data_IF_506009309976
#
_entry.id   IF_506009309976
#
_cell.length_a   1.000
_cell.length_b   1.000
_cell.length_c   1.000
_cell.angle_alpha   90.00
_cell.angle_beta   90.00
_cell.angle_gamma   90.00
#
_symmetry.space_group_name_H-M   'P 1'
#
loop_
_entity.id
_entity.type
_entity.pdbx_description
1 polymer ?
#
# COMPACT_ATOMS: atom_id res chain seq x y z
N UNK A 1 16.96 -36.81 -16.19
CA UNK A 1 17.00 -35.33 -16.32
C UNK A 1 15.79 -34.27 -16.42
N UNK A 2 14.44 -34.44 -16.67
CA UNK A 2 13.80 -33.74 -16.26
C UNK A 2 13.52 -32.93 -15.08
N UNK A 3 13.87 -33.88 -13.80
CA UNK A 3 13.65 -33.15 -12.79
C UNK A 3 15.01 -32.26 -12.10
N UNK A 4 16.29 -32.34 -12.69
CA UNK A 4 16.62 -31.19 -12.81
C UNK A 4 16.84 -29.98 -13.50
N UNK A 5 16.26 -30.43 -14.48
CA UNK A 5 15.75 -28.80 -15.41
C UNK A 5 14.40 -27.82 -14.36
N UNK A 6 13.80 -28.53 -13.76
CA UNK A 6 12.48 -28.00 -13.23
C UNK A 6 13.69 -27.89 -12.04
N UNK A 7 14.39 -28.13 -11.42
CA UNK A 7 14.98 -27.63 -10.08
C UNK A 7 15.53 -26.11 -10.56
N UNK A 8 16.43 -25.97 -11.86
CA UNK A 8 17.15 -24.84 -11.82
C UNK A 8 15.97 -23.94 -12.42
N UNK A 9 14.87 -24.27 -13.13
CA UNK A 9 14.08 -22.97 -13.36
C UNK A 9 13.33 -22.56 -11.81
N UNK A 10 13.48 -23.32 -10.75
CA UNK A 10 12.46 -22.90 -9.64
C UNK A 10 13.67 -21.51 -8.62
N UNK A 11 14.81 -22.12 -8.94
CA UNK A 11 15.93 -21.49 -8.37
C UNK A 11 16.30 -20.31 -8.55
N UNK A 12 16.15 -20.19 -10.32
CA UNK A 12 16.14 -18.39 -11.50
C UNK A 12 15.04 -17.65 -10.89
N UNK A 13 13.60 -18.00 -10.58
CA UNK A 13 12.55 -17.22 -9.87
C UNK A 13 12.73 -16.40 -8.24
N UNK A 14 13.69 -17.16 -7.66
CA UNK A 14 13.97 -16.49 -6.49
C UNK A 14 14.78 -15.27 -6.40
N UNK A 15 15.23 -14.74 -7.67
CA UNK A 15 16.25 -13.48 -7.55
C UNK A 15 15.85 -12.44 -7.79
N UNK A 16 14.60 -12.47 -8.18
CA UNK A 16 13.97 -11.36 -8.59
C UNK A 16 13.57 -10.01 -7.60
N UNK A 17 13.77 -10.30 -6.22
CA UNK A 17 13.42 -9.08 -5.55
C UNK A 17 14.10 -7.93 -5.42
N UNK A 18 14.35 -7.06 -6.22
CA UNK A 18 15.38 -5.84 -5.96
C UNK A 18 14.72 -4.92 -4.89
N UNK A 19 15.30 -4.53 -4.13
CA UNK A 19 14.26 -3.45 -3.11
C UNK A 19 15.69 -1.96 -3.54
N UNK A 20 14.58 -1.30 -4.47
CA UNK A 20 14.87 0.53 -4.50
C UNK A 20 14.76 1.38 -3.14
N UNK A 21 16.32 1.72 -2.66
CA UNK A 21 15.75 2.63 -1.45
C UNK A 21 16.29 4.17 -2.15
N UNK A 22 15.99 5.35 -1.17
CA UNK A 22 16.53 6.44 -1.67
C UNK A 22 17.05 7.19 -1.19
N UNK A 23 18.16 8.06 -1.25
CA UNK A 23 18.87 9.07 -0.35
C UNK A 23 18.27 10.19 -1.01
N UNK A 24 18.54 11.07 0.07
CA UNK A 24 17.56 12.45 -0.35
C UNK A 24 18.99 13.42 -0.07
N UNK A 25 19.66 14.43 -0.98
CA UNK A 25 20.54 15.29 -0.65
C UNK A 25 19.72 16.43 -0.49
N UNK A 26 19.90 17.69 0.60
CA UNK A 26 19.07 18.32 1.16
C UNK A 26 20.36 19.62 0.50
N UNK A 27 19.35 21.14 -0.69
CA UNK A 27 20.00 21.79 -0.43
C UNK A 27 20.42 22.29 -0.13
N UNK A 28 21.70 23.10 -0.58
CA UNK A 28 22.80 24.00 0.48
C UNK A 28 22.14 25.00 0.79
N UNK A 29 21.56 25.81 -0.12
CA UNK A 29 20.98 26.70 0.16
C UNK A 29 19.66 27.53 1.76
N UNK A 30 19.70 27.93 2.19
CA UNK A 30 18.39 28.05 3.53
C UNK A 30 17.27 28.09 2.88
N UNK A 31 17.17 28.59 1.68
CA UNK A 31 15.56 28.83 1.18
C UNK A 31 15.20 27.46 0.54
N UNK A 32 16.20 26.67 0.38
CA UNK A 32 16.31 25.49 -0.19
C UNK A 32 15.81 24.17 1.05
N UNK A 33 16.21 24.70 2.22
CA UNK A 33 16.23 23.84 3.10
C UNK A 33 14.43 23.74 3.72
N UNK A 34 14.00 25.21 3.28
CA UNK A 34 13.40 25.89 3.98
C UNK A 34 11.85 25.13 3.01
N UNK A 35 11.98 25.23 1.98
CA UNK A 35 11.21 24.19 0.92
C UNK A 35 10.91 23.00 1.07
N UNK A 36 12.41 22.28 1.18
CA UNK A 36 12.17 20.80 1.34
C UNK A 36 11.41 20.28 2.78
N UNK A 37 11.34 21.63 3.51
CA UNK A 37 10.91 21.21 5.36
C UNK A 37 9.07 21.11 4.32
N UNK A 38 8.89 22.08 4.30
CA UNK A 38 7.79 22.19 3.46
C UNK A 38 6.82 21.32 2.72
N UNK A 39 7.94 20.60 1.82
CA UNK A 39 7.55 19.11 1.05
C UNK A 39 7.04 18.16 1.88
N UNK A 40 8.24 18.11 3.35
CA UNK A 40 8.01 17.00 4.19
C UNK A 40 6.82 17.46 4.93
N UNK A 41 6.18 18.89 5.32
CA UNK A 41 4.58 18.95 5.87
C UNK A 41 3.48 18.41 5.16
N UNK A 42 3.47 18.32 3.46
CA UNK A 42 3.16 18.03 2.61
C UNK A 42 3.04 16.70 2.17
N UNK A 43 3.43 15.98 2.48
CA UNK A 43 3.78 14.77 2.20
C UNK A 43 3.55 13.73 3.83
N UNK A 44 3.76 14.51 4.80
CA UNK A 44 2.98 13.75 5.67
C UNK A 44 1.38 14.08 6.27
N UNK A 45 0.98 15.12 5.49
CA UNK A 45 -0.74 15.69 5.52
C UNK A 45 -1.48 14.49 4.32
N UNK A 46 -0.39 14.25 3.04
CA UNK A 46 -1.08 13.27 2.31
C UNK A 46 -1.34 11.74 3.17
N UNK A 47 -0.10 11.28 3.86
CA UNK A 47 -0.06 10.40 4.83
C UNK A 47 -1.22 10.13 5.43
N UNK A 48 -1.87 11.46 6.15
CA UNK A 48 -2.98 11.23 7.05
C UNK A 48 -4.18 11.08 6.43
N UNK A 49 -4.27 11.44 5.02
CA UNK A 49 -5.68 11.28 4.32
C UNK A 49 -5.36 9.91 4.01
N UNK A 50 -4.32 9.54 3.05
CA UNK A 50 -4.30 7.88 2.77
C UNK A 50 -4.71 7.18 3.78
N UNK A 51 -4.26 7.33 5.15
CA UNK A 51 -4.82 6.75 6.44
C UNK A 51 -6.12 6.63 6.88
N UNK A 52 -6.67 8.18 6.43
CA UNK A 52 -8.09 8.13 6.88
C UNK A 52 -9.19 7.33 6.05
N UNK A 53 -8.80 7.52 4.85
CA UNK A 53 -9.61 6.47 3.47
C UNK A 53 -9.22 5.47 3.67
N UNK A 54 -8.16 4.72 4.05
CA UNK A 54 -8.16 3.47 4.43
C UNK A 54 -8.96 2.53 5.71
N UNK A 55 -8.98 4.01 6.58
CA UNK A 55 -10.27 3.39 7.83
C UNK A 55 -11.38 3.25 7.48
N UNK A 56 -12.01 5.02 6.37
CA UNK A 56 -13.25 4.78 5.93
C UNK A 56 -13.67 3.80 4.64
N UNK A 57 -12.44 3.47 3.98
CA UNK A 57 -13.23 2.40 3.31
C UNK A 57 -13.08 0.37 3.58
N UNK A 58 -12.32 0.56 4.90
CA UNK A 58 -12.43 -0.64 6.08
C UNK A 58 -13.51 -0.63 6.83
N UNK A 59 -13.95 0.74 7.22
CA UNK A 59 -15.12 0.92 8.14
C UNK A 59 -16.46 0.58 7.42
N UNK A 60 -16.71 0.72 6.18
CA UNK A 60 -17.65 0.61 4.88
C UNK A 60 -17.63 -0.97 4.55
N UNK A 61 -16.30 -1.83 3.93
CA UNK A 61 -16.71 -2.71 3.93
C UNK A 61 -17.07 -3.97 5.15
N UNK A 62 -16.61 -3.73 6.30
CA UNK A 62 -17.35 -4.01 7.53
C UNK A 62 -18.92 -4.12 7.85
N UNK A 63 -19.45 -2.91 7.49
CA UNK A 63 -20.61 -3.01 7.60
C UNK A 63 -21.54 -3.55 6.60
N UNK A 64 -20.55 -3.51 5.00
CA UNK A 64 -21.54 -3.80 4.19
C UNK A 64 -21.18 -5.78 4.23
N UNK A 65 -19.86 -6.20 4.48
CA UNK A 65 -19.71 -7.49 5.04
C UNK A 65 -20.82 -8.48 6.26
N UNK A 66 -21.08 -7.35 7.52
CA UNK A 66 -22.03 -7.66 8.22
C UNK A 66 -23.75 -7.99 7.58
N UNK A 67 -24.07 -6.81 6.89
CA UNK A 67 -25.07 -7.19 6.40
C UNK A 67 -25.75 -8.36 5.41
N UNK A 68 -24.73 -8.39 4.27
CA UNK A 68 -24.39 -9.42 3.85
C UNK A 68 -24.50 -10.57 4.60
N UNK A 69 -23.58 -10.91 5.17
CA UNK A 69 -24.12 -11.49 6.46
C UNK A 69 -24.99 -12.66 7.19
N UNK A 70 -25.92 -11.21 7.80
CA UNK A 70 -27.44 -11.57 8.35
C UNK A 70 -28.33 -11.77 7.51
N UNK A 71 -27.94 -11.01 5.81
CA UNK A 71 -28.84 -11.28 4.81
C UNK A 71 -29.09 -12.99 4.88
N UNK A 72 -27.92 -13.39 4.84
CA UNK A 72 -27.40 -14.94 4.10
C UNK A 72 -28.27 -15.68 5.07
N UNK A 73 -28.36 -15.32 6.34
CA UNK A 73 -28.69 -16.48 7.31
C UNK A 73 -30.41 -16.24 7.40
N UNK A 74 -30.88 -15.43 7.35
CA UNK A 74 -32.47 -15.08 7.14
C UNK A 74 -32.44 -15.59 6.21
N UNK A 75 -32.24 -15.24 4.73
CA UNK A 75 -32.54 -16.23 3.98
C UNK A 75 -31.96 -17.88 4.01
N UNK A 76 -31.20 -18.07 4.92
CA UNK A 76 -31.09 -19.98 5.05
C UNK A 76 -31.75 -20.47 6.18
N UNK A 77 -32.72 -19.41 6.74
CA UNK A 77 -33.19 -19.98 7.64
C UNK A 77 -34.88 -19.78 7.31
N UNK A 78 -35.24 -19.10 6.13
CA UNK A 78 -36.35 -18.82 5.60
C UNK A 78 -36.57 -20.19 4.78
N UNK A 79 -35.08 -20.94 3.66
CA UNK A 79 -35.48 -22.01 2.95
C UNK A 79 -34.85 -22.84 3.65
N UNK A 80 -34.90 -23.34 4.96
CA UNK A 80 -34.51 -24.31 5.87
C UNK A 80 -32.91 -25.01 5.15
N UNK A 81 -31.86 -24.29 4.90
CA UNK A 81 -30.61 -24.82 4.55
C UNK A 81 -30.10 -24.06 5.35
N UNK A 82 -28.48 -24.90 5.25
CA UNK A 82 -27.37 -25.22 5.82
C UNK A 82 -27.03 -23.34 6.23
N UNK A 83 -27.21 -22.71 7.55
CA UNK A 83 -26.80 -21.62 7.73
C UNK A 83 -25.09 -21.59 8.39
N UNK A 84 -24.02 -22.90 8.12
CA UNK A 84 -23.05 -22.83 8.03
C UNK A 84 -22.46 -22.66 6.48
N UNK A 85 -23.01 -22.56 5.78
CA UNK A 85 -22.53 -21.81 4.17
C UNK A 85 -22.36 -19.94 4.27
N UNK A 86 -23.45 -19.61 5.39
CA UNK A 86 -22.94 -18.06 5.54
C UNK A 86 -21.44 -17.56 5.78
N UNK A 87 -20.57 -16.88 5.07
CA UNK A 87 -19.44 -16.62 5.46
C UNK A 87 -19.32 -14.94 5.47
N UNK A 88 -18.53 -14.33 6.34
CA UNK A 88 -18.14 -13.20 6.78
C UNK A 88 -17.29 -12.73 5.53
N UNK A 89 -17.32 -11.62 4.99
CA UNK A 89 -16.21 -11.33 3.94
C UNK A 89 -15.18 -10.70 5.13
N UNK A 90 -13.89 -10.62 4.22
CA UNK A 90 -12.68 -10.36 4.81
C UNK A 90 -12.36 -8.98 4.29
N UNK A 91 -12.08 -7.56 5.40
CA UNK A 91 -11.93 -6.59 4.85
C UNK A 91 -10.62 -6.03 4.56
N UNK A 92 -9.89 -6.67 3.73
CA UNK A 92 -8.47 -5.40 3.72
C UNK A 92 -8.17 -4.37 2.87
N UNK A 93 -8.15 -3.59 3.77
CA UNK A 93 -7.36 -2.23 3.16
C UNK A 93 -6.55 -1.68 3.51
N UNK A 94 -5.35 -1.25 2.48
CA UNK A 94 -4.40 -0.80 3.05
C UNK A 94 -4.32 0.50 2.36
N UNK A 95 -3.08 1.43 3.06
CA UNK A 95 -3.09 3.08 2.55
C UNK A 95 -2.05 2.58 1.37
N UNK A 96 -2.25 3.53 0.75
CA UNK A 96 -1.54 4.27 -0.55
C UNK A 96 -0.37 5.32 -0.44
N UNK A 97 0.50 4.91 -0.02
CA UNK A 97 1.46 6.29 0.42
C UNK A 97 1.98 6.02 -0.71
N UNK A 98 2.28 5.19 -2.12
CA UNK A 98 3.33 5.49 -3.29
C UNK A 98 3.09 6.75 -3.90
N UNK A 99 2.09 7.65 -3.66
CA UNK A 99 1.60 8.77 -4.72
C UNK A 99 2.17 9.85 -3.59
N UNK A 100 1.98 9.86 -2.37
CA UNK A 100 2.78 10.85 -1.55
C UNK A 100 4.20 10.61 -1.35
N UNK A 101 4.72 9.51 -1.30
CA UNK A 101 6.37 9.59 -1.52
C UNK A 101 7.07 9.70 -3.11
N UNK A 102 6.16 10.02 -3.96
CA UNK A 102 6.58 9.92 -5.45
C UNK A 102 6.11 11.90 -5.10
N UNK A 103 5.08 12.17 -5.00
CA UNK A 103 4.80 13.69 -4.78
C UNK A 103 5.96 14.21 -4.16
N UNK A 104 6.89 14.04 -2.87
CA UNK A 104 7.34 14.00 -2.26
C UNK A 104 8.75 14.12 -2.29
N UNK A 105 9.04 13.23 -3.20
CA UNK A 105 10.66 13.32 -4.04
C UNK A 105 10.69 14.43 -5.09
N UNK A 106 9.51 14.77 -5.91
CA UNK A 106 9.46 15.53 -7.09
C UNK A 106 9.25 17.10 -6.61
N UNK A 107 8.21 17.24 -5.17
CA UNK A 107 8.81 18.69 -4.44
C UNK A 107 10.41 18.68 -4.09
N UNK A 108 11.05 18.12 -3.31
CA UNK A 108 12.35 17.73 -2.77
C UNK A 108 12.92 18.10 -3.93
N UNK A 109 13.37 17.35 -5.40
CA UNK A 109 14.15 17.76 -6.31
C UNK A 109 13.79 19.65 -6.97
N UNK A 110 12.68 19.77 -6.71
CA UNK A 110 12.00 21.21 -7.08
C UNK A 110 12.40 22.18 -6.17
N UNK A 111 13.19 21.86 -4.75
CA UNK A 111 13.40 23.04 -3.92
C UNK A 111 14.87 22.75 -4.59
N UNK A 112 15.50 22.13 -5.15
CA UNK A 112 17.18 22.68 -5.47
C UNK A 112 17.79 21.02 -4.54
N UNK A 113 17.30 19.77 -3.97
CA UNK A 113 17.49 18.87 -3.73
C UNK A 113 17.96 17.75 -4.72
N UNK A 114 18.60 16.77 -4.19
CA UNK A 114 18.54 15.40 -4.99
C UNK A 114 18.52 14.47 -4.62
N UNK A 115 17.79 13.15 -5.28
CA UNK A 115 16.94 12.22 -4.93
C UNK A 115 17.87 11.45 -5.36
N UNK A 116 18.62 9.99 -5.04
CA UNK A 116 19.96 9.21 -5.53
C UNK A 116 19.10 7.62 -4.97
N UNK A 117 18.58 6.73 -6.41
CA UNK A 117 18.29 5.47 -6.32
C UNK A 117 19.06 4.90 -5.87
N UNK A 118 19.27 3.98 -4.61
CA UNK A 118 20.16 2.74 -4.74
C UNK A 118 19.06 1.62 -4.96
N UNK A 119 19.84 0.69 -5.37
CA UNK A 119 19.16 -0.84 -5.72
C UNK A 119 20.08 -1.92 -5.51
N UNK A 120 19.56 -2.53 -4.51
CA UNK A 120 20.37 -3.60 -4.62
C UNK A 120 19.53 -4.97 -4.94
N UNK A 121 20.61 -5.85 -5.23
CA UNK A 121 19.85 -7.44 -5.27
C UNK A 121 19.85 -8.30 -3.92
#
# INVERSE_FOLDING_TARGET
MKTRFLLLTLVALLAACTTTTYEFVVPASDAGKLCVTQCAGIREQCRGNEMQRAQHEKAFCERNAESNYRACLATAAANKTDPGKCQRQGCYVSENNYRCESEYQQCFVNCGGQVIPHTTK
#
